data_IF_362342929278
#
_entry.id   IF_362342929278
#
_cell.length_a   1.000
_cell.length_b   1.000
_cell.length_c   1.000
_cell.angle_alpha   90.00
_cell.angle_beta   90.00
_cell.angle_gamma   90.00
#
_symmetry.space_group_name_H-M   'P 1'
#
loop_
_entity.id
_entity.type
_entity.pdbx_description
1 polymer ?
#
# COMPACT_ATOMS: atom_id res chain seq x y z
N UNK A 1 -23.66 83.97 -5.44
CA UNK A 1 -22.78 83.58 -4.43
C UNK A 1 -23.60 82.59 -3.60
N UNK A 2 -24.19 81.32 -3.71
CA UNK A 2 -25.10 80.88 -2.85
C UNK A 2 -24.39 79.15 -3.05
N UNK A 3 -24.74 78.91 -1.66
CA UNK A 3 -23.30 77.58 -0.56
C UNK A 3 -24.37 76.43 -1.03
N UNK A 4 -23.44 75.48 -1.88
CA UNK A 4 -24.20 74.44 -2.40
C UNK A 4 -24.35 73.28 -0.91
N UNK A 5 -25.62 73.00 -0.36
CA UNK A 5 -25.89 71.85 1.03
C UNK A 5 -25.14 70.53 0.04
N UNK A 6 -23.67 70.25 0.12
CA UNK A 6 -23.66 68.68 0.09
C UNK A 6 -24.78 67.75 0.96
N UNK A 7 -25.39 67.21 0.42
CA UNK A 7 -25.65 66.40 1.52
C UNK A 7 -25.27 65.04 1.54
N UNK A 8 -24.62 64.23 2.95
CA UNK A 8 -23.88 63.73 3.17
C UNK A 8 -24.78 62.41 2.88
N UNK A 9 -24.93 61.49 2.38
CA UNK A 9 -25.85 60.38 2.07
C UNK A 9 -24.98 59.31 2.86
N UNK A 10 -25.27 59.21 4.01
CA UNK A 10 -24.88 57.90 4.99
C UNK A 10 -25.39 56.61 4.73
N UNK A 11 -24.98 55.98 3.63
CA UNK A 11 -25.47 54.45 3.83
C UNK A 11 -25.01 53.41 4.37
N UNK A 12 -26.29 53.16 5.49
CA UNK A 12 -26.12 52.64 6.53
C UNK A 12 -26.35 51.43 6.60
N UNK A 13 -25.36 50.73 6.02
CA UNK A 13 -25.45 49.39 5.75
C UNK A 13 -25.06 48.61 7.29
N UNK A 14 -26.36 47.79 7.58
CA UNK A 14 -25.53 47.34 9.26
C UNK A 14 -24.87 46.27 9.05
N UNK A 15 -24.09 46.08 9.88
CA UNK A 15 -22.89 45.50 10.07
C UNK A 15 -23.37 43.74 9.86
N UNK A 16 -23.53 43.13 8.85
CA UNK A 16 -23.36 42.17 8.64
C UNK A 16 -22.96 41.52 9.89
N UNK A 17 -23.01 40.64 10.67
CA UNK A 17 -22.46 40.29 11.96
C UNK A 17 -22.01 39.01 11.56
N UNK A 18 -20.93 39.09 10.94
CA UNK A 18 -19.98 37.87 10.70
C UNK A 18 -19.50 37.59 11.58
N UNK A 19 -19.99 36.54 12.38
CA UNK A 19 -19.39 35.95 13.70
C UNK A 19 -18.85 34.81 13.04
N UNK A 20 -18.00 34.85 14.37
CA UNK A 20 -16.82 33.63 14.30
C UNK A 20 -17.36 32.53 14.91
N UNK A 21 -18.35 32.03 14.40
CA UNK A 21 -18.88 30.78 14.73
C UNK A 21 -17.90 29.62 15.38
N UNK A 22 -16.61 29.32 14.68
CA UNK A 22 -15.63 28.42 15.47
C UNK A 22 -15.01 28.99 16.66
N UNK A 23 -14.67 30.43 16.69
CA UNK A 23 -13.87 30.88 17.46
C UNK A 23 -14.99 31.24 18.80
N UNK A 24 -16.27 31.10 18.52
CA UNK A 24 -17.33 31.36 19.99
C UNK A 24 -17.74 30.22 20.43
N UNK A 25 -17.44 28.95 19.82
CA UNK A 25 -17.44 27.50 20.23
C UNK A 25 -16.75 26.93 21.42
N UNK A 26 -17.33 26.48 22.31
CA UNK A 26 -16.61 25.53 23.27
C UNK A 26 -14.65 24.76 22.07
N UNK A 27 -14.01 24.56 22.61
CA UNK A 27 -12.94 23.90 22.00
C UNK A 27 -13.03 22.55 21.11
N UNK A 28 -13.64 21.73 22.75
CA UNK A 28 -14.10 20.21 21.85
C UNK A 28 -15.16 19.99 20.66
N UNK A 29 -16.23 21.09 20.77
CA UNK A 29 -17.16 21.54 19.53
C UNK A 29 -16.30 22.13 18.16
N UNK A 30 -15.58 22.82 18.58
CA UNK A 30 -14.58 22.95 17.14
C UNK A 30 -13.55 22.57 16.79
N UNK A 31 -13.06 21.63 18.06
CA UNK A 31 -11.71 20.28 17.21
C UNK A 31 -12.92 19.04 16.55
N UNK A 32 -13.86 18.98 16.89
CA UNK A 32 -14.74 17.86 16.24
C UNK A 32 -15.05 18.09 14.96
N UNK A 33 -15.66 20.10 14.84
CA UNK A 33 -15.69 20.37 13.50
C UNK A 33 -14.77 20.35 12.69
N UNK A 34 -13.83 20.33 13.02
CA UNK A 34 -12.28 20.88 12.81
C UNK A 34 -11.97 19.63 12.09
N UNK A 35 -11.98 18.79 13.11
CA UNK A 35 -11.53 16.95 12.17
C UNK A 35 -12.25 16.32 11.15
N UNK A 36 -12.90 16.48 10.70
CA UNK A 36 -13.68 17.13 9.09
C UNK A 36 -12.80 17.43 8.26
N UNK A 37 -11.84 18.33 8.27
CA UNK A 37 -10.68 19.38 7.70
C UNK A 37 -9.88 18.34 7.02
N UNK A 38 -9.11 18.48 5.57
CA UNK A 38 -8.04 17.95 5.35
C UNK A 38 -6.48 18.74 5.70
N UNK A 39 -5.61 18.47 5.77
CA UNK A 39 -3.77 18.87 6.48
C UNK A 39 -3.99 20.03 5.44
N UNK A 40 -4.25 20.65 4.57
CA UNK A 40 -4.51 22.37 4.22
C UNK A 40 -5.22 22.98 4.49
N UNK A 41 -6.58 22.57 4.33
CA UNK A 41 -7.74 23.43 5.23
C UNK A 41 -7.29 23.80 6.56
N UNK A 42 -6.57 22.59 7.54
CA UNK A 42 -6.28 22.63 9.03
C UNK A 42 -5.25 23.25 8.95
N UNK A 43 -4.15 23.27 8.33
CA UNK A 43 -3.23 24.64 8.22
C UNK A 43 -3.38 25.97 8.06
N UNK A 44 -5.22 25.99 7.00
CA UNK A 44 -5.31 27.45 6.63
C UNK A 44 -5.78 27.94 7.80
N UNK A 45 -6.25 27.12 8.72
CA UNK A 45 -7.25 27.23 9.48
C UNK A 45 -6.26 28.33 11.00
N UNK A 46 -5.08 27.57 11.04
CA UNK A 46 -4.33 28.39 11.84
C UNK A 46 -3.39 29.61 11.09
N UNK A 47 -4.08 30.23 10.13
CA UNK A 47 -3.48 31.34 9.60
C UNK A 47 -4.72 32.18 10.02
N UNK A 48 -5.90 31.89 10.50
CA UNK A 48 -6.96 32.91 10.56
C UNK A 48 -6.84 33.95 11.60
N UNK A 49 -6.96 33.35 13.06
CA UNK A 49 -6.75 33.95 14.37
C UNK A 49 -5.88 33.26 15.12
N UNK A 50 -4.99 33.87 16.33
CA UNK A 50 -4.94 32.84 17.38
C UNK A 50 -5.51 31.90 17.89
N UNK A 51 -6.92 32.31 18.04
CA UNK A 51 -7.43 31.27 18.61
C UNK A 51 -8.46 30.06 17.74
N UNK A 52 -8.20 30.63 16.36
CA UNK A 52 -8.54 29.59 15.22
C UNK A 52 -7.23 28.35 15.56
N UNK A 53 -6.06 29.26 15.74
CA UNK A 53 -4.36 27.96 15.85
C UNK A 53 -4.63 27.28 16.87
N UNK A 54 -5.41 28.09 18.27
CA UNK A 54 -5.54 26.91 19.32
C UNK A 54 -6.28 25.92 19.23
N UNK A 55 -7.22 25.50 18.26
CA UNK A 55 -8.19 24.59 17.87
C UNK A 55 -7.70 24.27 16.83
N UNK A 56 -6.99 24.13 15.51
CA UNK A 56 -6.55 24.23 15.02
C UNK A 56 -5.30 23.48 14.98
N UNK A 57 -4.48 23.20 15.49
CA UNK A 57 -2.68 22.97 15.87
C UNK A 57 -3.15 22.04 17.00
N UNK A 58 -4.12 21.56 17.75
CA UNK A 58 -4.43 20.41 18.55
C UNK A 58 -3.71 18.94 17.80
N UNK A 59 -3.01 18.32 18.79
CA UNK A 59 -2.33 17.03 18.84
C UNK A 59 -3.21 15.67 18.21
N UNK A 60 -4.56 15.98 19.07
CA UNK A 60 -6.10 15.26 18.23
C UNK A 60 -6.01 14.29 17.01
N UNK A 61 -6.11 16.42 16.52
CA UNK A 61 -6.03 16.37 14.94
C UNK A 61 -5.14 16.13 13.96
N UNK A 62 -4.11 16.19 14.54
CA UNK A 62 -2.83 15.95 13.63
C UNK A 62 -2.37 14.28 14.26
N UNK A 63 -2.37 13.97 15.14
CA UNK A 63 -2.41 12.44 15.03
C UNK A 63 -3.18 11.56 14.49
N UNK A 64 -4.63 12.18 14.10
CA UNK A 64 -5.38 11.61 13.49
C UNK A 64 -5.44 11.51 11.99
N UNK A 65 -4.16 12.63 11.60
CA UNK A 65 -3.76 13.34 10.03
C UNK A 65 -3.00 12.24 9.69
N UNK A 66 -1.58 11.84 11.27
CA UNK A 66 -1.02 11.24 10.52
C UNK A 66 -1.26 9.84 10.92
N UNK A 67 -1.96 8.81 10.96
CA UNK A 67 -3.29 7.62 11.19
C UNK A 67 -3.32 7.53 9.96
N UNK A 68 -4.31 8.38 9.26
CA UNK A 68 -4.92 8.54 7.77
C UNK A 68 -4.31 8.53 6.91
N UNK A 69 -2.76 9.32 6.90
CA UNK A 69 -2.14 8.45 6.21
C UNK A 69 -0.63 7.68 6.30
N UNK A 70 -1.16 6.95 6.85
CA UNK A 70 -0.45 5.87 8.03
C UNK A 70 1.54 6.38 8.11
N UNK A 71 1.43 7.44 8.16
CA UNK A 71 2.62 7.93 9.21
C UNK A 71 2.74 7.47 10.80
N UNK A 72 3.68 5.80 10.98
CA UNK A 72 4.22 5.64 11.97
C UNK A 72 5.18 6.85 12.56
N UNK A 73 4.60 7.80 13.18
CA UNK A 73 5.64 8.43 13.82
C UNK A 73 5.55 7.91 15.54
N UNK A 74 6.60 7.60 15.94
CA UNK A 74 6.82 7.13 17.26
C UNK A 74 7.39 8.61 17.92
N UNK A 75 6.67 8.27 19.12
CA UNK A 75 6.53 9.81 20.35
C UNK A 75 7.45 10.09 20.97
N UNK A 76 8.51 9.70 20.57
CA UNK A 76 10.51 9.63 21.05
C UNK A 76 10.85 10.48 20.08
N UNK A 77 10.17 10.73 18.78
CA UNK A 77 10.54 11.25 17.71
C UNK A 77 10.26 12.84 17.98
N UNK A 78 9.82 13.29 18.47
CA UNK A 78 8.98 14.66 19.14
C UNK A 78 10.09 15.26 19.91
N UNK A 79 11.52 14.24 20.25
CA UNK A 79 12.71 15.01 21.13
C UNK A 79 13.50 15.12 20.41
N UNK A 80 13.07 14.95 18.90
CA UNK A 80 14.42 15.26 18.03
C UNK A 80 13.70 16.30 17.04
N UNK A 81 12.65 16.99 17.22
CA UNK A 81 11.62 17.86 16.56
C UNK A 81 12.57 19.18 17.50
N UNK A 82 13.17 20.70 16.88
CA UNK A 82 13.76 21.42 17.13
C UNK A 82 12.32 22.65 17.48
N UNK A 83 11.78 22.79 18.79
CA UNK A 83 10.89 23.51 18.78
C UNK A 83 11.16 24.85 19.31
N UNK A 84 12.36 24.97 19.77
CA UNK A 84 13.00 26.17 20.21
C UNK A 84 13.56 27.39 18.91
N UNK A 85 12.04 28.09 18.44
CA UNK A 85 12.28 29.90 18.08
C UNK A 85 11.76 30.60 19.22
N UNK A 86 12.84 30.91 19.91
CA UNK A 86 13.07 31.82 21.51
C UNK A 86 12.29 33.06 20.76
N UNK A 87 12.22 33.21 19.09
CA UNK A 87 11.85 34.86 18.70
C UNK A 87 9.97 34.90 18.21
N UNK A 88 9.61 33.23 17.82
CA UNK A 88 7.97 33.68 17.33
C UNK A 88 6.66 34.00 18.36
N UNK A 89 5.76 35.15 17.95
CA UNK A 89 5.18 35.44 18.87
C UNK A 89 3.78 34.48 18.86
N UNK A 90 4.43 33.46 17.89
CA UNK A 90 2.77 32.52 17.87
C UNK A 90 3.62 30.96 18.34
N UNK A 91 2.42 30.24 19.37
CA UNK A 91 2.64 29.10 19.41
C UNK A 91 3.19 28.26 18.94
N UNK A 92 3.96 27.58 19.27
CA UNK A 92 4.51 26.47 18.37
C UNK A 92 3.71 25.31 18.14
N UNK A 93 3.45 24.65 16.68
CA UNK A 93 3.40 24.02 15.64
C UNK A 93 3.31 22.81 16.82
N UNK A 94 1.94 21.67 16.70
CA UNK A 94 1.88 20.43 17.23
C UNK A 94 3.04 19.46 17.05
N UNK A 95 3.29 18.79 17.79
CA UNK A 95 4.47 17.66 17.74
C UNK A 95 3.77 16.84 16.72
N UNK A 96 2.54 16.44 16.73
CA UNK A 96 2.10 16.15 15.13
C UNK A 96 1.85 16.57 13.99
N UNK A 97 1.81 18.03 14.04
CA UNK A 97 1.40 18.58 12.83
C UNK A 97 3.22 18.66 12.16
N UNK A 98 3.96 18.66 13.13
CA UNK A 98 5.27 18.76 12.49
C UNK A 98 6.06 17.73 12.29
N UNK A 99 5.38 16.72 12.95
CA UNK A 99 5.82 15.28 12.17
C UNK A 99 5.30 15.16 10.94
N UNK A 100 3.95 15.63 10.45
CA UNK A 100 2.88 15.18 9.77
C UNK A 100 3.79 16.15 8.39
N UNK A 101 3.91 17.41 8.51
CA UNK A 101 4.63 18.33 7.65
C UNK A 101 5.87 17.53 7.23
N UNK A 102 6.59 17.10 8.36
CA UNK A 102 7.98 16.59 7.64
C UNK A 102 8.18 15.47 7.25
N UNK A 103 7.34 13.99 7.54
CA UNK A 103 7.29 13.09 7.12
C UNK A 103 6.72 12.60 5.84
N UNK A 104 5.01 13.51 5.98
CA UNK A 104 4.04 13.30 5.06
C UNK A 104 4.38 13.93 3.77
N UNK A 105 3.88 15.10 4.11
CA UNK A 105 4.52 16.37 3.13
C UNK A 105 5.48 16.19 2.14
N UNK A 106 6.49 16.05 3.29
CA UNK A 106 8.21 15.97 2.61
C UNK A 106 8.39 14.94 1.47
N UNK A 107 8.22 13.86 1.83
CA UNK A 107 8.22 12.67 1.66
C UNK A 107 6.65 12.78 -0.05
N UNK A 108 5.72 13.12 -0.08
CA UNK A 108 5.04 13.49 -1.43
C UNK A 108 5.43 14.74 -1.96
N UNK A 109 6.19 15.54 -1.55
CA UNK A 109 6.88 16.30 -2.34
C UNK A 109 7.81 16.02 -2.67
N UNK A 110 8.79 15.05 -2.51
CA UNK A 110 9.95 14.68 -2.86
C UNK A 110 9.68 13.29 -4.20
N UNK A 111 8.43 12.43 -3.98
CA UNK A 111 8.14 11.99 -4.95
C UNK A 111 7.24 13.05 -6.51
N UNK A 112 6.76 14.06 -6.19
CA UNK A 112 6.47 14.98 -7.31
C UNK A 112 7.56 15.46 -8.02
N UNK A 113 8.56 15.58 -7.63
CA UNK A 113 9.71 16.20 -8.05
C UNK A 113 10.70 15.43 -8.56
N UNK A 114 10.87 13.73 -8.68
CA UNK A 114 11.59 12.82 -8.59
C UNK A 114 12.73 12.87 -7.55
N UNK A 115 12.74 13.96 -6.14
CA UNK A 115 14.13 13.64 -5.67
C UNK A 115 13.90 12.36 -4.47
N UNK A 116 14.99 12.02 -4.39
CA UNK A 116 15.33 10.73 -3.97
C UNK A 116 16.64 10.46 -4.04
N UNK A 117 17.30 10.08 -2.86
CA UNK A 117 18.58 9.08 -2.75
C UNK A 117 18.40 7.51 -2.90
N UNK A 118 19.55 7.34 -3.73
CA UNK A 118 19.70 6.02 -4.29
C UNK A 118 20.47 5.54 -3.56
N UNK A 119 20.08 4.30 -2.78
CA UNK A 119 21.64 3.23 -2.71
C UNK A 119 21.05 2.16 -3.52
N UNK A 120 22.34 1.17 -3.50
CA UNK A 120 22.74 -0.24 -4.52
C UNK A 120 23.20 -1.20 -3.36
N UNK A 121 22.67 -1.83 -3.14
CA UNK A 121 23.21 -3.37 -2.55
C UNK A 121 23.63 -3.79 -3.72
N UNK A 122 25.14 -4.07 -3.31
CA UNK A 122 25.56 -5.30 -5.26
C UNK A 122 25.28 -6.23 -3.93
N UNK A 123 24.67 -6.94 -5.05
CA UNK A 123 24.32 -8.55 -4.88
C UNK A 123 24.43 -9.57 -5.59
N UNK A 124 25.54 -10.69 -5.41
CA UNK A 124 25.85 -11.44 -6.36
C UNK A 124 25.24 -12.34 -6.56
N UNK A 125 24.14 -12.58 -7.51
CA UNK A 125 23.62 -13.36 -7.78
C UNK A 125 22.39 -13.93 -6.56
N UNK A 126 21.73 -12.33 -6.24
CA UNK A 126 19.97 -12.67 -5.39
C UNK A 126 19.53 -13.88 -5.71
N UNK A 127 19.05 -14.52 -5.43
CA UNK A 127 17.96 -15.56 -5.78
C UNK A 127 16.48 -15.34 -5.34
N UNK A 128 16.03 -14.61 -4.24
CA UNK A 128 14.95 -13.67 -3.62
C UNK A 128 15.16 -12.92 -3.15
N UNK A 129 14.41 -12.24 -2.85
CA UNK A 129 14.17 -10.85 -2.14
C UNK A 129 12.75 -10.64 -1.47
N UNK A 130 12.71 -9.95 -0.40
CA UNK A 130 11.31 -9.56 0.19
C UNK A 130 11.54 -8.41 0.85
N UNK A 131 10.90 -7.49 1.10
CA UNK A 131 10.56 -6.19 2.01
C UNK A 131 9.48 -6.02 2.49
N UNK A 132 9.19 -5.33 3.29
CA UNK A 132 8.33 -5.04 4.48
C UNK A 132 8.74 -3.99 5.09
N UNK A 133 7.58 -2.54 4.58
CA UNK A 133 8.02 -1.26 5.09
C UNK A 133 9.45 -0.70 5.14
N UNK A 134 10.70 -0.77 6.01
CA UNK A 134 12.06 -0.63 5.90
C UNK A 134 12.75 -2.10 6.25
N UNK A 135 12.52 -2.81 5.76
CA UNK A 135 12.66 -3.98 6.34
C UNK A 135 12.83 -4.88 4.98
N UNK A 136 14.28 -5.25 4.67
CA UNK A 136 15.04 -5.90 3.51
C UNK A 136 15.40 -7.20 4.19
N UNK A 137 15.00 -8.11 3.64
CA UNK A 137 15.71 -9.63 3.75
C UNK A 137 16.08 -10.55 1.80
N UNK A 138 17.40 -10.62 1.54
CA UNK A 138 18.09 -11.11 0.32
C UNK A 138 18.58 -12.40 0.10
N UNK A 139 18.28 -13.30 -0.17
CA UNK A 139 19.20 -14.44 -0.37
C UNK A 139 20.28 -14.48 -1.66
N UNK A 140 21.29 -15.00 -1.53
CA UNK A 140 22.33 -15.27 -1.99
C UNK A 140 22.51 -16.74 -2.73
N UNK A 141 23.35 -16.91 -4.07
CA UNK A 141 23.51 -18.42 -3.99
C UNK A 141 23.79 -19.48 -2.90
N UNK A 142 24.36 -18.88 -2.04
CA UNK A 142 24.46 -20.14 -1.07
C UNK A 142 23.18 -20.18 -0.08
N UNK A 143 22.27 -19.56 -0.11
CA UNK A 143 21.22 -19.77 1.28
C UNK A 143 21.44 -19.27 1.90
N UNK A 144 22.42 -18.05 2.44
CA UNK A 144 22.73 -17.14 3.45
C UNK A 144 21.60 -15.99 3.45
N UNK A 145 20.80 -16.04 4.45
CA UNK A 145 20.13 -14.57 4.58
C UNK A 145 20.64 -13.46 4.95
N UNK A 146 20.73 -12.17 4.40
CA UNK A 146 20.91 -11.15 4.98
C UNK A 146 19.95 -10.01 5.02
N UNK A 147 19.78 -9.67 6.22
CA UNK A 147 18.63 -8.86 6.55
C UNK A 147 18.76 -7.34 6.76
N UNK A 148 18.43 -6.66 6.36
CA UNK A 148 18.37 -5.11 6.95
C UNK A 148 17.73 -4.15 7.33
N UNK A 149 17.97 -2.95 8.00
CA UNK A 149 17.15 -2.20 8.10
C UNK A 149 17.57 -0.72 7.27
N UNK A 150 16.41 -0.31 6.57
CA UNK A 150 16.06 0.95 5.51
C UNK A 150 15.93 1.96 6.27
N UNK A 151 15.55 2.41 7.83
CA UNK A 151 15.63 3.61 8.13
C UNK A 151 16.56 4.20 7.97
N UNK A 152 17.51 3.96 8.86
CA UNK A 152 18.61 5.20 9.34
C UNK A 152 19.87 4.58 9.06
N UNK A 153 20.89 4.64 7.54
CA UNK A 153 22.10 4.55 7.16
C UNK A 153 21.83 3.32 6.90
N UNK A 154 20.84 2.28 6.53
CA UNK A 154 21.06 0.94 5.84
C UNK A 154 21.65 -0.25 6.95
N UNK A 155 21.39 -0.34 8.03
CA UNK A 155 21.71 -0.61 9.36
C UNK A 155 21.77 -2.35 9.07
N UNK A 156 22.73 -2.97 8.84
CA UNK A 156 23.27 -4.52 8.82
C UNK A 156 22.31 -5.00 9.74
N UNK A 157 21.01 -5.62 10.24
CA UNK A 157 20.93 -6.53 11.12
C UNK A 157 21.43 -7.56 11.32
N UNK A 158 21.33 -8.80 10.71
CA UNK A 158 22.15 -10.13 10.94
C UNK A 158 22.02 -10.97 9.36
N UNK A 159 22.89 -11.66 9.50
CA UNK A 159 23.39 -13.01 8.71
C UNK A 159 22.83 -14.26 9.15
N UNK A 160 21.61 -14.75 8.37
CA UNK A 160 21.12 -15.88 9.16
C UNK A 160 21.86 -17.53 8.30
N UNK A 161 22.75 -18.11 8.66
CA UNK A 161 22.40 -19.36 7.99
C UNK A 161 21.40 -20.40 8.43
N UNK A 162 20.69 -20.76 7.45
CA UNK A 162 20.31 -21.77 7.64
C UNK A 162 20.39 -23.15 7.79
N UNK A 163 19.88 -24.16 8.34
CA UNK A 163 19.88 -25.89 9.14
C UNK A 163 20.17 -26.42 7.32
N UNK A 164 19.11 -26.30 6.66
CA UNK A 164 19.00 -26.85 5.23
C UNK A 164 19.99 -26.47 4.06
N UNK A 165 20.51 -27.33 3.40
CA UNK A 165 21.17 -27.01 2.04
C UNK A 165 20.30 -26.82 1.07
N UNK A 166 19.28 -27.00 1.13
CA UNK A 166 18.32 -26.63 0.11
C UNK A 166 18.18 -25.40 -0.26
N UNK A 167 17.71 -25.06 -1.58
CA UNK A 167 17.30 -23.82 -2.08
C UNK A 167 16.41 -22.79 -1.58
N UNK A 168 17.18 -21.84 -1.44
CA UNK A 168 15.70 -20.73 -0.58
C UNK A 168 14.93 -20.15 -1.95
N UNK A 169 13.06 -20.86 -2.05
CA UNK A 169 12.57 -20.28 -2.98
C UNK A 169 11.47 -19.37 -2.82
N UNK A 170 11.54 -18.76 -1.63
CA UNK A 170 10.49 -17.57 -1.05
C UNK A 170 11.29 -17.20 0.11
N UNK A 171 10.91 -15.84 0.22
CA UNK A 171 11.24 -14.92 1.13
C UNK A 171 9.52 -14.10 1.20
N UNK A 172 9.33 -14.81 3.24
CA UNK A 172 8.44 -13.27 3.46
C UNK A 172 8.37 -12.78 4.60
N UNK A 173 8.39 -11.24 4.36
CA UNK A 173 8.73 -10.28 5.63
C UNK A 173 7.40 -9.91 5.75
N UNK A 174 7.31 -9.68 7.36
CA UNK A 174 6.15 -8.90 8.04
C UNK A 174 6.56 -8.15 9.08
N UNK A 175 5.98 -7.44 9.85
CA UNK A 175 6.77 -6.85 10.80
C UNK A 175 7.26 -7.09 11.96
N UNK A 176 7.21 -8.16 12.21
CA UNK A 176 7.63 -9.57 13.13
C UNK A 176 8.24 -10.87 12.94
N UNK A 177 7.87 -11.20 11.93
CA UNK A 177 8.35 -12.27 10.88
C UNK A 177 9.63 -12.21 10.15
N UNK A 178 10.24 -13.51 9.77
CA UNK A 178 10.73 -13.70 8.84
C UNK A 178 10.42 -15.15 8.36
N UNK A 179 9.81 -15.48 6.86
CA UNK A 179 9.46 -16.92 6.84
C UNK A 179 10.58 -17.21 5.50
N UNK A 180 11.27 -18.07 5.47
CA UNK A 180 11.56 -18.98 4.67
C UNK A 180 11.28 -20.51 3.92
N UNK A 181 11.32 -20.06 2.96
CA UNK A 181 10.60 -21.51 1.98
C UNK A 181 11.90 -22.16 1.49
N UNK A 182 12.01 -23.98 1.92
CA UNK A 182 13.22 -25.01 1.24
C UNK A 182 12.62 -25.26 1.15
N UNK A 183 12.18 -25.95 -0.22
CA UNK A 183 11.69 -26.62 -0.80
C UNK A 183 10.26 -26.51 0.10
N UNK A 184 9.47 -28.09 0.76
CA UNK A 184 8.30 -27.68 1.09
C UNK A 184 8.04 -27.44 2.69
N UNK A 185 9.51 -27.18 3.53
CA UNK A 185 9.54 -26.59 4.46
C UNK A 185 9.23 -25.18 4.64
N UNK A 186 8.65 -24.87 5.95
CA UNK A 186 8.65 -23.23 6.28
C UNK A 186 9.17 -23.26 7.43
N UNK A 187 10.62 -22.47 7.46
CA UNK A 187 10.90 -22.02 9.07
C UNK A 187 11.03 -20.46 9.01
N UNK A 188 10.18 -20.48 9.93
CA UNK A 188 9.64 -19.30 11.10
C UNK A 188 10.42 -18.32 11.91
N UNK A 189 11.32 -17.18 11.93
CA UNK A 189 11.67 -16.51 12.43
C UNK A 189 10.78 -15.39 13.27
N UNK A 190 11.37 -15.36 14.89
CA UNK A 190 10.42 -14.22 15.27
C UNK A 190 11.49 -13.26 15.51
N UNK A 191 11.04 -11.57 15.77
CA UNK A 191 12.08 -10.43 15.37
C UNK A 191 11.51 -10.14 16.79
N UNK A 192 12.95 -9.74 17.48
CA UNK A 192 12.67 -8.65 18.78
C UNK A 192 13.33 -7.51 17.88
N UNK A 193 15.26 -7.78 18.74
CA UNK A 193 16.30 -6.78 18.30
C UNK A 193 16.62 -7.34 16.79
N UNK A 194 17.04 -8.90 16.96
CA UNK A 194 17.58 -9.59 15.67
C UNK A 194 16.63 -10.89 15.65
N UNK A 195 16.51 -11.35 14.67
CA UNK A 195 16.04 -12.60 14.63
C UNK A 195 15.91 -14.19 14.96
N UNK A 196 15.32 -14.73 15.49
CA UNK A 196 15.32 -15.75 16.47
C UNK A 196 14.63 -16.62 15.89
N UNK A 197 15.24 -18.07 15.72
CA UNK A 197 14.20 -19.44 15.24
C UNK A 197 13.16 -19.71 15.79
N UNK A 198 12.25 -19.54 15.49
CA UNK A 198 10.75 -19.89 16.33
C UNK A 198 10.54 -21.31 16.00
N UNK A 199 10.57 -21.95 14.73
CA UNK A 199 10.29 -23.19 14.89
C UNK A 199 10.14 -23.22 12.87
N UNK A 200 9.72 -24.72 12.52
CA UNK A 200 9.76 -25.19 11.17
C UNK A 200 8.37 -25.83 10.77
N UNK A 201 7.22 -25.25 9.92
CA UNK A 201 6.09 -25.69 9.79
C UNK A 201 6.35 -26.85 8.22
N UNK A 202 6.14 -27.88 8.95
CA UNK A 202 6.27 -29.22 7.89
C UNK A 202 5.23 -29.87 7.71
N UNK A 203 5.19 -30.28 6.44
CA UNK A 203 3.74 -31.46 5.76
C UNK A 203 4.09 -32.72 6.26
N UNK A 204 3.05 -32.88 7.43
CA UNK A 204 3.25 -34.43 7.79
C UNK A 204 2.21 -35.36 7.94
N UNK A 205 2.24 -36.07 7.31
CA UNK A 205 0.66 -37.33 5.99
C UNK A 205 0.06 -36.64 5.51
N UNK A 206 -1.37 -35.69 5.87
CA UNK A 206 -1.98 -34.59 5.26
C UNK A 206 -2.18 -33.83 6.14
N UNK A 207 -1.43 -33.04 7.04
CA UNK A 207 -1.30 -31.73 7.93
C UNK A 207 0.24 -31.53 7.64
N UNK A 208 -0.65 -29.35 8.20
CA UNK A 208 0.75 -29.00 8.73
C UNK A 208 1.30 -28.72 9.76
N UNK A 209 2.02 -29.18 10.77
CA UNK A 209 2.38 -29.17 11.82
C UNK A 209 4.36 -27.96 11.66
N UNK A 210 3.82 -27.21 13.56
CA UNK A 210 4.77 -26.86 13.54
C UNK A 210 5.70 -27.29 14.78
N UNK A 211 6.88 -27.60 14.19
CA UNK A 211 7.76 -28.29 14.99
C UNK A 211 9.21 -27.65 15.12
N UNK A 212 10.08 -28.14 16.44
CA UNK A 212 11.12 -27.31 16.70
C UNK A 212 12.24 -28.08 16.17
N UNK A 213 12.18 -28.75 15.32
CA UNK A 213 13.40 -29.65 14.48
C UNK A 213 13.07 -29.64 13.06
N UNK A 214 14.19 -29.43 12.21
CA UNK A 214 13.76 -29.77 10.74
C UNK A 214 13.62 -30.68 10.58
N UNK A 215 12.77 -31.35 9.65
CA UNK A 215 12.65 -32.46 8.61
C UNK A 215 12.42 -32.21 7.66
N UNK A 216 13.17 -32.76 6.69
CA UNK A 216 12.65 -33.30 4.96
C UNK A 216 11.11 -33.14 4.79
N UNK A 217 10.97 -32.83 3.91
CA UNK A 217 9.45 -33.04 3.50
C UNK A 217 9.28 -32.75 2.17
N UNK A 218 9.04 -34.10 1.61
CA UNK A 218 8.64 -34.61 -0.22
C UNK A 218 7.79 -34.30 -0.69
N UNK A 219 6.72 -32.73 -0.26
CA UNK A 219 5.55 -32.73 -0.38
C UNK A 219 5.15 -31.81 -1.77
N UNK A 220 5.04 -32.46 -2.79
CA UNK A 220 4.74 -31.72 -3.88
C UNK A 220 3.97 -31.32 -4.36
N UNK A 221 3.57 -29.67 -4.91
CA UNK A 221 2.71 -29.28 -5.31
C UNK A 221 2.22 -28.03 -3.95
N UNK A 222 2.84 -27.90 -3.38
CA UNK A 222 2.35 -27.04 -2.17
C UNK A 222 2.23 -25.23 -2.04
N UNK A 223 1.63 -24.52 -2.77
CA UNK A 223 1.16 -23.31 -2.68
C UNK A 223 1.73 -22.35 -1.44
N UNK A 224 2.16 -21.13 -1.28
CA UNK A 224 1.83 -20.30 -0.23
C UNK A 224 1.72 -18.94 -0.68
N UNK A 225 1.54 -18.22 0.30
CA UNK A 225 1.19 -16.91 0.09
C UNK A 225 1.80 -16.57 1.77
N UNK A 226 1.83 -15.02 1.51
CA UNK A 226 1.85 -14.71 3.04
C UNK A 226 1.52 -13.36 2.91
N UNK A 227 0.91 -13.10 4.46
CA UNK A 227 -0.04 -12.29 4.11
C UNK A 227 0.18 -11.51 5.67
N UNK A 228 -0.63 -10.20 5.75
CA UNK A 228 -0.49 -9.50 7.08
C UNK A 228 -0.39 -10.32 8.37
N UNK A 229 0.54 -10.77 9.35
CA UNK A 229 0.22 -11.74 10.78
C UNK A 229 -0.43 -13.14 10.22
N UNK A 230 -0.16 -13.30 8.37
CA UNK A 230 -0.58 -15.15 8.18
C UNK A 230 0.66 -15.27 7.21
N UNK A 231 0.75 -16.58 7.15
CA UNK A 231 1.41 -17.90 6.83
C UNK A 231 -0.02 -18.45 6.09
N UNK A 232 -0.45 -18.25 4.69
CA UNK A 232 -1.49 -19.25 4.07
C UNK A 232 -0.87 -20.59 3.49
N UNK A 233 -0.74 -21.29 3.44
CA UNK A 233 -0.07 -22.91 2.88
C UNK A 233 -1.69 -23.65 2.07
N UNK A 234 -1.47 -23.91 1.06
CA UNK A 234 -2.50 -24.24 0.14
C UNK A 234 -2.11 -26.13 -0.55
N UNK A 235 -2.60 -26.98 0.19
CA UNK A 235 -2.21 -28.50 0.05
C UNK A 235 -2.93 -29.37 -0.25
N UNK A 236 -3.28 -29.94 -1.16
CA UNK A 236 -4.23 -31.17 -1.90
C UNK A 236 -5.57 -29.91 -2.20
N UNK A 237 -6.23 -30.28 -0.96
CA UNK A 237 -7.82 -29.81 -0.65
C UNK A 237 -7.74 -29.09 0.74
N UNK A 238 -7.08 -29.00 0.58
CA UNK A 238 -6.83 -27.92 2.23
C UNK A 238 -6.05 -26.57 1.91
N UNK A 239 -6.79 -26.05 2.57
CA UNK A 239 -5.61 -24.30 3.02
C UNK A 239 -5.73 -24.70 4.24
N UNK A 240 -4.30 -24.09 4.54
CA UNK A 240 -4.13 -24.21 6.26
C UNK A 240 -3.56 -22.73 6.38
N UNK A 241 -3.86 -21.76 7.54
CA UNK A 241 -3.57 -20.47 7.74
C UNK A 241 -3.01 -20.75 9.58
N UNK A 242 -1.44 -20.12 9.25
CA UNK A 242 -1.13 -20.11 10.04
C UNK A 242 -0.73 -18.92 10.69
N UNK A 243 -1.50 -18.22 12.01
CA UNK A 243 -1.94 -17.10 12.35
C UNK A 243 -0.10 -16.71 12.96
N UNK A 244 0.30 -15.82 12.64
CA UNK A 244 1.78 -15.11 13.12
C UNK A 244 1.88 -14.80 14.49
N UNK A 245 0.24 -13.97 14.69
CA UNK A 245 0.77 -13.28 16.15
C UNK A 245 -0.15 -14.47 17.30
N UNK A 246 -0.80 -15.34 16.80
CA UNK A 246 -1.62 -16.01 18.00
C UNK A 246 -0.64 -17.46 17.62
N UNK A 247 0.15 -17.75 16.98
CA UNK A 247 0.91 -18.89 16.87
C UNK A 247 -0.03 -20.19 16.42
N UNK A 248 -1.69 -20.02 16.35
CA UNK A 248 -2.67 -20.96 15.50
C UNK A 248 -2.76 -21.22 14.22
N UNK A 249 -2.94 -22.56 14.31
CA UNK A 249 -3.12 -23.01 12.55
C UNK A 249 -4.70 -23.15 12.57
N UNK A 250 -5.59 -22.43 11.55
CA UNK A 250 -6.88 -22.56 11.08
C UNK A 250 -6.75 -23.47 9.65
N UNK A 251 -7.83 -24.74 9.51
CA UNK A 251 -7.65 -25.35 8.46
C UNK A 251 -8.96 -25.43 7.65
N UNK A 252 -9.15 -25.09 6.05
CA UNK A 252 -10.18 -25.46 5.68
C UNK A 252 -10.13 -26.33 4.75
N UNK A 253 -11.56 -26.49 4.33
CA UNK A 253 -11.31 -27.42 3.34
C UNK A 253 -11.61 -26.94 1.73
N UNK A 254 -11.18 -27.03 0.71
CA UNK A 254 -11.32 -25.96 -0.32
C UNK A 254 -11.19 -26.99 -1.93
N UNK A 255 -11.54 -26.63 -3.04
CA UNK A 255 -11.56 -27.22 -4.23
C UNK A 255 -10.40 -27.86 -4.35
N UNK A 256 -10.33 -29.20 -5.00
CA UNK A 256 -9.55 -30.21 -5.46
C UNK A 256 -8.41 -29.13 -6.59
N UNK A 257 -8.79 -28.21 -7.33
CA UNK A 257 -8.02 -27.36 -8.10
C UNK A 257 -7.90 -25.93 -8.02
N UNK A 258 -8.25 -25.94 -6.57
CA UNK A 258 -8.27 -24.35 -6.23
C UNK A 258 -6.92 -23.61 -6.65
N UNK A 259 -7.04 -22.49 -7.00
CA UNK A 259 -6.09 -21.20 -7.18
C UNK A 259 -5.65 -20.80 -5.76
N UNK A 260 -4.46 -19.67 -5.53
CA UNK A 260 -3.93 -19.18 -4.49
C UNK A 260 -3.32 -17.99 -4.97
N UNK A 261 -4.55 -17.16 -5.19
CA UNK A 261 -4.48 -15.41 -4.94
C UNK A 261 -4.10 -14.87 -3.53
N UNK A 262 -3.65 -13.34 -3.63
CA UNK A 262 -3.49 -13.07 -2.42
C UNK A 262 -3.48 -11.45 -2.44
N UNK A 263 -3.59 -10.55 -1.44
CA UNK A 263 -2.56 -9.19 -1.43
C UNK A 263 -2.59 -9.88 0.06
N UNK A 264 -2.46 -8.29 0.98
CA UNK A 264 -2.15 -7.91 2.27
C UNK A 264 -2.20 -8.07 3.24
N UNK A 265 -3.86 -8.45 2.48
CA UNK A 265 -5.02 -8.85 4.13
C UNK A 265 -5.24 -9.74 3.99
N UNK A 266 -5.81 -10.60 2.70
CA UNK A 266 -6.24 -11.77 2.38
C UNK A 266 -5.77 -12.54 1.61
N UNK A 267 -5.97 -14.20 1.74
CA UNK A 267 -5.58 -15.12 0.61
C UNK A 267 -7.23 -15.48 0.28
N UNK A 268 -7.05 -15.81 -1.16
CA UNK A 268 -8.55 -16.13 -1.91
C UNK A 268 -8.20 -17.32 -2.85
N UNK A 269 -9.24 -18.08 -2.38
CA UNK A 269 -9.12 -20.02 -2.46
C UNK A 269 -10.84 -20.06 -3.57
N UNK A 270 -11.05 -21.09 -4.67
CA UNK A 270 -12.38 -21.77 -4.63
C UNK A 270 -12.16 -22.87 -3.39
N UNK A 271 -13.54 -22.88 -2.70
CA UNK A 271 -14.06 -23.50 -1.79
C UNK A 271 -15.36 -24.38 -2.28
N UNK A 272 -15.65 -23.45 -3.35
CA UNK A 272 -16.77 -24.59 -4.12
C UNK A 272 -16.91 -24.03 -5.59
N UNK A 273 -16.73 -24.79 -6.76
CA UNK A 273 -17.25 -24.13 -8.01
C UNK A 273 -18.25 -23.21 -8.26
N UNK A 274 -18.71 -22.53 -7.36
CA UNK A 274 -19.54 -21.19 -7.90
C UNK A 274 -19.32 -20.20 -6.94
N UNK A 275 -17.93 -19.97 -5.97
CA UNK A 275 -17.99 -19.39 -5.37
C UNK A 275 -16.46 -19.40 -4.96
N UNK A 276 -15.90 -18.10 -4.89
CA UNK A 276 -14.91 -17.58 -3.83
C UNK A 276 -14.50 -17.08 -2.80
N UNK A 277 -13.48 -17.34 -1.95
CA UNK A 277 -13.99 -17.41 -0.49
C UNK A 277 -12.38 -16.92 0.05
N UNK A 278 -12.27 -15.13 0.54
CA UNK A 278 -11.24 -14.71 0.77
C UNK A 278 -11.32 -14.88 2.37
N UNK A 279 -10.22 -15.20 2.46
CA UNK A 279 -9.72 -15.48 4.08
C UNK A 279 -8.66 -14.79 4.64
N UNK A 280 -8.87 -14.12 6.24
CA UNK A 280 -7.74 -13.42 6.94
C UNK A 280 -6.90 -14.18 7.56
N UNK A 281 -5.61 -13.45 8.19
CA UNK A 281 -4.90 -14.50 8.89
C UNK A 281 -5.60 -14.74 10.25
N UNK A 282 -6.58 -14.81 10.43
CA UNK A 282 -7.45 -15.17 12.20
C UNK A 282 -8.32 -16.27 11.64
N UNK A 283 -8.92 -16.50 10.24
CA UNK A 283 -9.58 -17.71 9.72
C UNK A 283 -10.80 -16.67 9.44
N UNK A 284 -11.43 -15.32 9.72
CA UNK A 284 -11.94 -15.06 9.38
C UNK A 284 -12.47 -15.02 7.56
N UNK A 285 -13.75 -15.22 7.26
CA UNK A 285 -13.48 -15.25 5.71
C UNK A 285 -14.82 -14.29 5.31
N UNK A 286 -14.74 -14.21 3.83
CA UNK A 286 -15.82 -13.73 2.73
C UNK A 286 -16.07 -14.38 1.89
N UNK A 287 -17.18 -14.66 1.40
CA UNK A 287 -17.81 -15.03 -0.07
C UNK A 287 -18.15 -13.88 -0.91
N UNK A 288 -17.68 -14.63 -2.12
CA UNK A 288 -17.46 -13.33 -3.34
C UNK A 288 -19.00 -13.84 -4.13
N UNK A 289 -19.32 -14.92 -3.77
CA UNK A 289 -20.23 -15.58 -5.05
C UNK A 289 -19.51 -15.64 -6.55
N UNK A 290 -18.60 -15.50 -6.63
CA UNK A 290 -17.59 -15.77 -8.59
C UNK A 290 -17.55 -16.96 -8.80
N UNK A 291 -18.34 -17.81 -9.93
CA UNK A 291 -17.32 -18.79 -10.25
C UNK A 291 -15.75 -18.60 -10.22
N UNK A 292 -15.02 -19.11 -9.98
CA UNK A 292 -13.99 -19.83 -9.49
C UNK A 292 -13.22 -19.67 -10.85
N UNK A 293 -13.55 -19.98 -12.07
CA UNK A 293 -13.03 -19.88 -13.47
C UNK A 293 -13.15 -18.87 -14.20
N UNK A 294 -13.90 -18.00 -13.42
CA UNK A 294 -13.78 -16.40 -14.57
C UNK A 294 -12.40 -15.58 -13.43
N UNK A 295 -12.34 -15.89 -12.49
CA UNK A 295 -11.34 -15.31 -11.87
C UNK A 295 -9.90 -14.91 -11.96
N UNK A 296 -9.72 -13.56 -12.18
CA UNK A 296 -8.06 -13.35 -13.28
C UNK A 296 -7.33 -12.61 -12.30
N UNK A 297 -8.06 -11.92 -11.20
CA UNK A 297 -7.33 -11.90 -9.96
C UNK A 297 -8.25 -11.10 -9.03
N UNK A 298 -8.05 -10.91 -8.13
CA UNK A 298 -8.41 -10.10 -6.32
C UNK A 298 -7.38 -9.76 -5.49
N UNK A 299 -7.98 -8.10 -5.45
CA UNK A 299 -7.76 -7.52 -4.54
C UNK A 299 -8.65 -6.43 -3.61
N UNK A 300 -8.02 -6.31 -2.26
CA UNK A 300 -9.20 -5.58 -1.73
C UNK A 300 -7.85 -4.37 -0.07
N UNK A 301 -8.68 -3.89 0.21
CA UNK A 301 -8.15 -3.55 1.59
C UNK A 301 -9.28 -3.07 2.14
N UNK A 302 -9.06 -2.09 3.87
CA UNK A 302 -9.94 -2.64 4.50
C UNK A 302 -11.67 -1.99 4.68
N UNK A 303 -11.83 -1.52 2.89
CA UNK A 303 -13.01 -1.04 3.24
C UNK A 303 -14.01 -1.36 1.78
N UNK A 304 -13.11 -1.85 0.40
CA UNK A 304 -13.47 -2.47 -0.70
C UNK A 304 -12.32 -4.12 -0.60
N UNK A 305 -13.07 -4.85 -1.79
CA UNK A 305 -12.51 -5.71 -2.46
C UNK A 305 -13.20 -5.71 -3.95
N UNK A 306 -12.25 -5.86 -5.05
CA UNK A 306 -12.22 -5.89 -5.92
C UNK A 306 -11.62 -6.68 -6.64
N UNK A 307 -12.91 -7.50 -7.81
CA UNK A 307 -12.14 -8.79 -8.40
C UNK A 307 -12.14 -8.62 -9.59
N UNK A 308 -11.12 -8.32 -10.55
CA UNK A 308 -11.16 -8.93 -11.96
C UNK A 308 -11.55 -10.38 -12.77
N UNK A 309 -13.10 -10.12 -13.13
CA UNK A 309 -13.27 -11.54 -13.57
C UNK A 309 -13.01 -11.54 -15.85
N UNK A 310 -13.14 -13.11 -15.97
CA UNK A 310 -13.57 -13.01 -17.18
C UNK A 310 -14.44 -13.86 -17.70
N UNK A 311 -16.03 -13.16 -18.17
CA UNK A 311 -17.16 -13.29 -18.51
C UNK A 311 -17.30 -13.68 -20.05
N UNK A 312 -17.76 -15.13 -19.76
CA UNK A 312 -18.14 -15.30 -21.73
C UNK A 312 -19.85 -15.29 -21.73
N UNK A 313 -19.97 -14.69 -23.12
CA UNK A 313 -20.87 -13.98 -23.79
C UNK A 313 -21.26 -14.86 -25.14
N UNK A 314 -21.97 -15.03 -25.60
CA UNK A 314 -22.37 -15.31 -26.96
C UNK A 314 -21.75 -14.41 -28.24
N UNK A 315 -21.21 -13.55 -27.63
CA UNK A 315 -20.46 -12.27 -28.44
C UNK A 315 -19.54 -12.31 -28.37
N UNK A 316 -18.65 -12.81 -27.09
CA UNK A 316 -17.11 -13.00 -27.03
C UNK A 316 -17.03 -13.24 -25.27
N UNK A 317 -15.65 -12.82 -25.49
CA UNK A 317 -15.45 -12.59 -23.88
C UNK A 317 -15.11 -11.49 -23.40
N UNK A 318 -15.97 -10.79 -22.23
CA UNK A 318 -15.80 -9.36 -21.82
C UNK A 318 -14.83 -9.83 -20.28
N UNK A 319 -14.14 -8.94 -19.99
CA UNK A 319 -13.82 -8.04 -18.49
C UNK A 319 -14.22 -7.24 -17.66
N UNK A 320 -14.62 -7.62 -16.75
CA UNK A 320 -15.19 -6.86 -15.85
C UNK A 320 -14.82 -7.01 -14.25
N UNK A 321 -14.50 -5.59 -14.02
CA UNK A 321 -14.18 -5.55 -12.63
C UNK A 321 -15.69 -5.86 -11.77
N UNK A 322 -15.80 -6.56 -10.41
CA UNK A 322 -16.77 -6.85 -9.42
C UNK A 322 -16.68 -6.30 -8.29
N UNK A 323 -17.21 -5.10 -7.88
CA UNK A 323 -16.65 -4.97 -6.57
C UNK A 323 -17.66 -4.49 -5.35
N UNK A 324 -17.04 -5.08 -4.63
CA UNK A 324 -17.52 -4.87 -2.90
C UNK A 324 -17.22 -4.27 -1.89
N UNK A 325 -17.95 -2.93 -1.81
CA UNK A 325 -17.40 -1.83 -0.76
C UNK A 325 -18.37 -1.69 0.68
N UNK A 326 -17.68 -1.30 1.63
CA UNK A 326 -18.35 -0.77 2.72
C UNK A 326 -19.54 0.23 2.72
N UNK A 327 -19.30 1.08 1.89
CA UNK A 327 -19.70 2.05 1.31
C UNK A 327 -20.61 2.67 0.30
N UNK A 328 -20.78 1.70 -0.52
CA UNK A 328 -21.53 1.19 -1.84
C UNK A 328 -22.04 0.00 -2.11
N UNK A 329 -23.59 -0.46 -2.87
CA UNK A 329 -23.56 -1.66 -3.05
C UNK A 329 -22.93 -2.33 -4.04
N UNK A 330 -22.46 -3.63 -4.22
CA UNK A 330 -22.31 -3.93 -5.29
C UNK A 330 -22.22 -3.71 -6.73
N UNK A 331 -21.01 -3.33 -7.12
CA UNK A 331 -21.31 -2.52 -8.67
C UNK A 331 -19.82 -3.33 -9.51
N UNK A 332 -20.38 -3.65 -10.78
CA UNK A 332 -20.16 -3.54 -12.08
C UNK A 332 -19.30 -2.55 -12.66
N UNK A 333 -17.38 -2.54 -13.18
CA UNK A 333 -17.26 -2.01 -14.09
C UNK A 333 -16.93 -2.81 -15.22
N UNK A 334 -17.36 -2.75 -16.66
CA UNK A 334 -16.60 -3.12 -17.86
C UNK A 334 -15.43 -2.86 -17.97
N UNK A 335 -14.20 -3.69 -18.36
CA UNK A 335 -12.89 -2.67 -18.82
C UNK A 335 -12.78 -3.88 -20.26
N UNK A 336 -11.61 -3.30 -20.84
CA UNK A 336 -10.96 -4.48 -21.76
C UNK A 336 -9.86 -5.21 -20.52
N UNK A 337 -9.15 -6.00 -21.29
CA UNK A 337 -8.26 -6.67 -20.50
C UNK A 337 -7.42 -6.04 -20.37
N UNK A 338 -7.46 -5.59 -18.64
CA UNK A 338 -6.30 -5.13 -17.34
C UNK A 338 -5.02 -5.99 -17.87
N UNK A 339 -4.03 -5.58 -17.75
CA UNK A 339 -2.42 -5.55 -17.91
C UNK A 339 -2.25 -5.36 -16.24
N UNK A 340 -2.72 -4.86 -15.14
CA UNK A 340 -2.60 -4.59 -13.53
C UNK A 340 -3.68 -3.71 -13.31
N UNK A 341 -3.66 -3.95 -12.26
CA UNK A 341 -4.70 -3.34 -11.10
C UNK A 341 -4.28 -2.75 -9.67
N UNK A 342 -4.56 -2.00 -9.24
CA UNK A 342 -4.48 -1.85 -7.68
C UNK A 342 -5.55 -1.17 -7.05
N UNK A 343 -5.51 -1.52 -5.85
CA UNK A 343 -6.92 -0.98 -4.75
C UNK A 343 -5.94 -0.11 -4.16
N UNK A 344 -6.84 1.22 -4.22
CA UNK A 344 -6.25 2.16 -2.67
C UNK A 344 -6.14 2.53 -1.70
N UNK A 345 -5.44 2.16 -0.86
CA UNK A 345 -5.37 1.54 0.63
C UNK A 345 -6.05 3.29 1.56
N UNK A 346 -5.76 4.35 0.35
CA UNK A 346 -6.67 5.71 1.46
C UNK A 346 -7.97 6.00 1.05
N UNK A 347 -8.34 6.05 -0.21
CA UNK A 347 -9.83 6.18 -0.43
C UNK A 347 -10.57 4.64 -1.01
N UNK A 348 -11.80 5.26 -1.46
CA UNK A 348 -12.23 4.10 -2.02
C UNK A 348 -12.38 4.06 -3.48
N UNK A 349 -11.05 4.02 -4.12
CA UNK A 349 -10.56 3.98 -5.15
C UNK A 349 -9.72 2.74 -5.70
N UNK A 350 -10.11 2.54 -7.02
CA UNK A 350 -8.97 1.78 -7.45
C UNK A 350 -8.43 2.01 -9.00
N UNK A 351 -7.40 1.59 -9.66
CA UNK A 351 -6.85 2.38 -10.83
C UNK A 351 -6.42 0.68 -11.90
N UNK A 352 -6.82 0.87 -12.99
CA UNK A 352 -6.40 -0.33 -14.04
C UNK A 352 -5.57 0.35 -15.35
N UNK A 353 -4.61 -0.43 -15.42
CA UNK A 353 -3.74 -0.20 -16.98
C UNK A 353 -4.32 -1.36 -17.76
N UNK A 354 -4.69 -0.40 -19.21
CA UNK A 354 -5.39 -1.48 -19.85
C UNK A 354 -4.64 -1.10 -21.49
N UNK A 355 -4.47 -1.86 -22.55
CA UNK A 355 -4.58 -1.39 -24.08
C UNK A 355 -5.72 -1.03 -23.83
N UNK A 356 -6.28 -0.11 -25.42
CA UNK A 356 -7.23 0.36 -25.95
C UNK A 356 -7.50 -0.71 -26.98
N UNK A 357 -8.25 -0.99 -27.33
CA UNK A 357 -9.59 -2.05 -27.80
C UNK A 357 -8.02 -1.97 -29.47
N UNK A 358 -7.84 -1.16 -30.35
CA UNK A 358 -6.68 -1.38 -31.00
C UNK A 358 -5.36 -1.49 -31.06
N UNK A 359 -5.03 -1.85 -29.39
CA UNK A 359 -3.27 -1.99 -29.22
C UNK A 359 -2.86 -0.51 -29.30
N UNK A 360 -3.41 0.87 -29.93
CA UNK A 360 -2.23 1.89 -30.41
C UNK A 360 -2.02 2.76 -29.35
N UNK A 361 -2.76 2.57 -28.08
CA UNK A 361 -2.73 3.62 -26.47
C UNK A 361 -2.71 2.49 -25.42
N UNK A 362 -2.03 3.30 -24.43
CA UNK A 362 -1.87 2.50 -23.08
C UNK A 362 -3.31 3.59 -22.35
N UNK A 363 -4.25 2.95 -22.12
CA UNK A 363 -4.91 3.72 -20.86
C UNK A 363 -4.92 3.18 -19.60
N UNK A 364 -4.79 4.22 -18.49
CA UNK A 364 -4.89 4.20 -16.86
C UNK A 364 -6.21 4.54 -17.04
N UNK A 365 -6.92 3.60 -16.49
CA UNK A 365 -8.38 4.18 -15.73
C UNK A 365 -8.65 4.30 -14.26
N UNK A 366 -9.18 5.22 -13.66
CA UNK A 366 -9.20 5.26 -11.74
C UNK A 366 -10.91 5.32 -11.83
N UNK A 367 -11.40 4.87 -11.01
CA UNK A 367 -12.94 4.23 -10.56
C UNK A 367 -12.79 4.82 -9.33
N UNK A 368 -13.54 5.67 -9.26
CA UNK A 368 -14.04 6.48 -7.88
C UNK A 368 -15.61 5.96 -7.26
N UNK A 369 -15.30 5.27 -6.11
CA UNK A 369 -16.18 4.80 -6.01
C UNK A 369 -17.47 5.61 -5.06
N UNK A 370 -17.06 6.49 -4.08
CA UNK A 370 -17.33 7.80 -3.06
C UNK A 370 -18.63 8.38 -4.34
N UNK A 371 -18.12 8.72 -5.38
CA UNK A 371 -18.61 9.67 -6.81
C UNK A 371 -19.35 9.08 -7.77
N UNK A 372 -19.03 7.54 -7.74
CA UNK A 372 -19.43 6.69 -9.06
C UNK A 372 -18.90 7.33 -9.89
N UNK A 373 -17.78 7.61 -10.28
CA UNK A 373 -17.19 7.91 -11.58
C UNK A 373 -15.89 7.35 -12.06
N UNK A 374 -15.78 7.43 -13.34
CA UNK A 374 -14.25 6.67 -13.93
C UNK A 374 -13.71 7.65 -15.00
N UNK A 375 -12.83 8.21 -14.47
CA UNK A 375 -12.06 8.98 -15.60
C UNK A 375 -10.47 8.09 -16.25
N UNK A 376 -9.95 8.37 -17.64
CA UNK A 376 -9.11 7.28 -18.10
C UNK A 376 -7.92 8.34 -18.66
N UNK A 377 -6.75 8.70 -18.39
CA UNK A 377 -5.62 9.10 -18.80
C UNK A 377 -5.10 8.28 -19.58
N UNK A 378 -4.47 8.82 -20.89
CA UNK A 378 -3.39 8.27 -21.82
C UNK A 378 -2.00 8.22 -21.42
N UNK A 379 -1.27 7.59 -21.09
CA UNK A 379 0.23 7.10 -20.47
C UNK A 379 0.32 7.44 -22.05
N UNK A 380 0.17 7.69 -23.54
CA UNK A 380 1.19 8.05 -23.99
C UNK A 380 2.08 7.41 -24.83
N UNK A 381 2.22 6.02 -24.15
CA UNK A 381 3.31 4.49 -24.60
C UNK A 381 2.97 4.81 -26.02
N UNK A 382 3.84 4.25 -27.11
CA UNK A 382 3.39 3.67 -28.62
C UNK A 382 3.72 2.31 -28.61
N UNK A 383 4.15 1.84 -27.49
CA UNK A 383 4.09 -0.02 -27.50
C UNK A 383 3.08 -0.12 -26.38
N UNK A 384 2.35 -1.39 -26.89
CA UNK A 384 1.13 -2.51 -26.31
C UNK A 384 2.32 -2.97 -24.54
N UNK A 385 1.32 -2.45 -23.52
CA UNK A 385 2.04 -3.17 -22.56
C UNK A 385 1.57 -4.40 -22.15
N UNK A 386 2.54 -5.08 -21.97
CA UNK A 386 2.22 -7.07 -21.36
C UNK A 386 2.07 -7.29 -19.80
N UNK A 387 2.52 -6.37 -19.25
CA UNK A 387 2.05 -6.56 -17.54
C UNK A 387 2.18 -4.57 -17.36
N UNK A 388 1.69 -4.43 -16.12
CA UNK A 388 1.29 -2.67 -15.53
C UNK A 388 1.57 -3.11 -14.04
N UNK A 389 2.22 -2.75 -12.88
CA UNK A 389 2.34 -2.49 -11.59
C UNK A 389 1.81 -1.17 -11.48
N UNK A 390 0.75 -0.71 -10.40
CA UNK A 390 0.45 0.04 -9.86
C UNK A 390 0.57 0.32 -8.35
N UNK A 391 1.06 1.73 -7.49
CA UNK A 391 0.73 2.12 -6.47
C UNK A 391 0.60 3.14 -5.58
N UNK A 392 -0.51 3.12 -4.87
CA UNK A 392 -1.23 4.74 -4.65
C UNK A 392 0.25 4.98 -3.54
N UNK A 393 0.74 5.84 -3.73
CA UNK A 393 2.10 6.45 -2.80
C UNK A 393 1.05 7.48 -1.93
N UNK A 394 -0.14 7.88 -2.46
CA UNK A 394 -1.25 9.14 -1.17
C UNK A 394 -2.74 8.55 -1.80
N UNK A 395 -3.18 9.85 -1.34
CA UNK A 395 -4.78 10.16 -2.01
C UNK A 395 -4.53 10.80 -3.51
N UNK A 396 -3.67 11.71 -3.50
CA UNK A 396 -3.61 12.42 -4.45
C UNK A 396 -1.88 11.64 -5.73
N UNK A 397 -1.51 10.83 -5.15
CA UNK A 397 -0.36 10.74 -6.42
C UNK A 397 -0.76 9.18 -6.44
N UNK A 398 -0.26 8.56 -7.92
CA UNK A 398 -0.50 7.14 -8.38
C UNK A 398 0.59 6.88 -8.84
N UNK A 399 1.54 6.14 -8.31
CA UNK A 399 2.80 5.58 -9.42
C UNK A 399 2.27 4.29 -10.04
N UNK A 400 2.71 4.58 -11.67
CA UNK A 400 2.34 3.22 -12.67
C UNK A 400 3.85 2.72 -13.48
N UNK A 401 3.72 1.65 -13.18
CA UNK A 401 5.30 1.19 -14.17
C UNK A 401 4.26 0.31 -15.11
N UNK A 402 5.23 -0.05 -16.46
CA UNK A 402 4.94 -0.50 -17.14
C UNK A 402 6.15 -1.74 -17.61
N UNK A 403 5.81 -2.55 -18.49
CA UNK A 403 6.52 -3.25 -19.30
C UNK A 403 6.06 -3.91 -20.67
N UNK A 404 6.72 -3.37 -21.62
CA UNK A 404 6.12 -4.32 -23.17
C UNK A 404 6.19 -5.12 -23.64
N UNK A 405 7.09 -5.83 -22.40
CA UNK A 405 7.61 -7.60 -22.50
C UNK A 405 7.77 -8.21 -21.18
N UNK A 406 8.22 -9.64 -21.59
CA UNK A 406 8.45 -9.93 -20.16
C UNK A 406 10.16 -10.22 -19.61
N UNK A 407 10.92 -9.28 -20.38
CA UNK A 407 12.24 -9.03 -19.81
C UNK A 407 12.22 -8.02 -19.13
N UNK A 408 12.03 -6.59 -19.05
CA UNK A 408 12.22 -5.61 -17.85
C UNK A 408 11.17 -4.99 -17.94
N UNK A 409 11.00 -3.83 -16.69
CA UNK A 409 9.96 -2.75 -16.55
C UNK A 409 10.79 -1.58 -17.32
N UNK A 410 9.81 -1.29 -18.32
CA UNK A 410 10.94 -0.09 -19.32
C UNK A 410 10.58 1.15 -18.56
N UNK A 411 9.12 1.77 -18.35
CA UNK A 411 8.88 3.12 -18.25
C UNK A 411 7.76 3.09 -16.56
N UNK A 412 8.21 4.05 -16.03
CA UNK A 412 7.71 4.49 -14.57
C UNK A 412 6.79 5.59 -14.97
N UNK A 413 5.52 6.08 -14.32
CA UNK A 413 4.87 7.39 -14.57
C UNK A 413 4.46 7.38 -13.27
N UNK A 414 4.82 8.94 -13.15
CA UNK A 414 3.84 9.36 -11.55
C UNK A 414 2.51 10.35 -11.92
N UNK A 415 1.26 9.72 -11.56
CA UNK A 415 0.18 10.65 -12.04
C UNK A 415 -0.10 11.64 -10.73
N UNK A 416 -0.46 12.83 -10.74
CA UNK A 416 -1.60 13.35 -9.77
C UNK A 416 -3.01 12.89 -9.87
N UNK A 417 -3.39 12.99 -9.24
CA UNK A 417 -4.38 12.15 -9.19
C UNK A 417 -5.85 13.50 -8.84
N UNK A 418 -5.20 14.87 -8.69
CA UNK A 418 -5.90 16.03 -8.45
C UNK A 418 -6.33 16.72 -10.05
N UNK A 419 -5.04 16.41 -10.77
CA UNK A 419 -5.42 16.77 -11.97
C UNK A 419 -5.52 16.58 -12.92
N UNK A 420 -5.29 15.08 -13.18
CA UNK A 420 -5.53 13.79 -14.32
C UNK A 420 -4.13 14.31 -14.98
N UNK A 421 -2.87 14.20 -14.30
CA UNK A 421 -2.03 14.84 -15.70
C UNK A 421 -0.85 13.72 -14.60
N UNK A 422 0.09 13.02 -15.82
CA UNK A 422 1.56 12.61 -15.51
C UNK A 422 2.59 13.70 -15.36
N UNK A 423 2.63 13.85 -14.51
CA UNK A 423 4.09 14.57 -13.85
C UNK A 423 5.17 14.47 -13.96
N UNK A 424 5.34 13.35 -14.34
CA UNK A 424 6.70 13.14 -15.10
C UNK A 424 6.58 11.71 -15.24
N UNK A 425 8.06 11.12 -16.44
CA UNK A 425 7.94 9.78 -16.90
C UNK A 425 9.55 9.38 -16.76
N UNK A 426 9.91 8.06 -16.06
CA UNK A 426 11.06 7.65 -15.89
C UNK A 426 11.26 6.37 -16.43
N UNK A 427 12.06 6.64 -17.52
CA UNK A 427 12.80 5.41 -17.81
C UNK A 427 14.00 4.62 -16.81
N UNK A 428 13.24 3.42 -17.27
CA UNK A 428 13.34 2.09 -15.91
C UNK A 428 14.38 1.04 -17.17
N UNK A 429 15.19 0.37 -16.29
CA UNK A 429 15.91 -1.08 -16.45
C UNK A 429 15.92 -1.98 -15.35
N UNK A 430 14.82 -2.48 -14.99
CA UNK A 430 14.59 -3.40 -13.56
C UNK A 430 14.13 -4.89 -14.08
N UNK A 431 14.85 -5.89 -14.21
CA UNK A 431 14.21 -7.26 -14.07
C UNK A 431 12.66 -7.25 -13.00
N UNK A 432 12.89 -6.63 -11.83
CA UNK A 432 11.44 -6.81 -11.38
C UNK A 432 11.69 -5.47 -10.21
N UNK A 433 10.01 -5.29 -9.86
CA UNK A 433 9.78 -4.52 -8.96
C UNK A 433 9.29 -4.99 -8.03
N UNK A 434 10.27 -4.82 -6.89
CA UNK A 434 10.07 -5.51 -5.47
C UNK A 434 8.71 -5.44 -4.50
N UNK A 435 8.97 -3.61 -4.28
CA UNK A 435 7.81 -3.20 -3.60
C UNK A 435 8.37 -1.56 -3.76
N UNK A 436 7.14 -0.71 -3.51
CA UNK A 436 6.84 0.52 -3.74
C UNK A 436 6.13 0.83 -2.87
N UNK A 437 6.50 1.89 -1.94
CA UNK A 437 5.43 2.89 -0.79
C UNK A 437 5.94 4.38 -0.40
N UNK A 438 5.30 5.12 0.46
CA UNK A 438 5.58 6.53 -0.28
C UNK A 438 6.96 6.71 0.21
N UNK A 439 7.68 5.81 1.40
CA UNK A 439 9.23 5.99 2.03
C UNK A 439 10.41 5.75 0.78
N UNK A 440 9.87 4.54 -0.31
CA UNK A 440 10.96 4.14 -0.63
C UNK A 440 10.40 2.88 -1.91
N UNK A 441 11.39 3.17 -2.89
CA UNK A 441 10.63 1.76 -3.71
C UNK A 441 12.09 0.82 -4.30
N UNK A 442 11.90 0.18 -4.33
CA UNK A 442 13.12 -1.60 -4.13
C UNK A 442 12.75 -1.85 -5.62
N UNK A 443 13.95 -1.94 -6.50
CA UNK A 443 14.00 -2.36 -7.75
C UNK A 443 15.27 -3.69 -7.25
N UNK A 444 15.31 -5.07 -8.14
CA UNK A 444 16.13 -5.83 -8.58
C UNK A 444 16.30 -6.37 -9.84
N UNK A 445 17.62 -6.17 -9.74
CA UNK A 445 17.95 -6.23 -10.95
C UNK A 445 19.16 -8.00 -10.88
N UNK A 446 19.71 -8.46 -11.93
CA UNK A 446 20.33 -9.78 -11.87
C UNK A 446 21.60 -9.77 -10.70
N UNK A 447 22.39 -8.44 -10.57
CA UNK A 447 23.19 -8.41 -9.89
C UNK A 447 23.29 -6.93 -8.56
N UNK A 448 22.08 -6.65 -8.34
CA UNK A 448 21.51 -5.56 -7.99
C UNK A 448 21.06 -5.10 -6.64
N UNK A 449 20.78 -5.30 -5.45
CA UNK A 449 19.10 -4.59 -5.20
C UNK A 449 19.53 -2.78 -5.21
N UNK A 450 18.23 -2.45 -5.54
CA UNK A 450 18.43 -0.71 -5.58
C UNK A 450 17.47 -0.18 -5.06
N UNK A 451 17.97 0.72 -4.27
CA UNK A 451 16.87 1.22 -3.27
C UNK A 451 16.65 2.81 -3.48
N UNK A 452 15.49 3.33 -3.77
CA UNK A 452 15.20 5.13 -4.03
C UNK A 452 14.60 5.49 -2.74
N UNK A 453 14.92 6.25 -2.06
CA UNK A 453 14.53 6.63 -0.83
C UNK A 453 13.79 8.27 -0.75
N UNK A 454 12.90 8.21 -0.93
CA UNK A 454 11.84 9.63 -1.37
C UNK A 454 11.69 10.34 0.69
N UNK A 455 12.51 9.42 1.71
CA UNK A 455 11.91 9.95 3.17
C UNK A 455 13.34 11.00 3.44
N UNK A 456 14.54 10.98 2.57
CA UNK A 456 16.03 11.18 3.41
C UNK A 456 16.30 12.77 2.85
N UNK A 457 15.68 13.68 1.95
CA UNK A 457 16.07 14.41 1.12
C UNK A 457 15.49 15.93 1.44
#
# INVERSE_FOLDING_TARGET
MMPAYRTKMFSYYPPTRNMDIIGSLPPEIAIEILKYLNANDLASCCCVSKQWRSYANSDVLWKKMCKKHRLCVEEWVFCALDFDNPGESLEPRSYWATAFAQYAQRRLHNWRQDRKSVHVIATWNTTVVSVYDTLLAYTDELGVIFVYDLEEKNRFIQTIQLVSDEPVTALGLTKYHLIVRQGDVFTVFSRHQNYFLEGFLVCHEDSIVLTRYYYPSDSNGLRHAVIENGLCILYGCQLYIYSLLFSTMHTFKVERKSFLLHDHYRVYVATNKYTVTGFDANGYYVDFNIFPSSVISIKSNLDMTVALVSEEFHSGRYYVFKVWSRFSYFREFSTSRSFGYEVSYFEPKFASVANCKFGQRVLLTIYDLEYATEYSVDLQSVDPVAQAKLQFISKDLLYVITRADWGCYDTGYLIDLKTNHILYELDLDYASVVSIDSKLAVYLNSEAVEIHFYNRW
#
